data_IF_026276392701
#
_entry.id   IF_026276392701
#
_cell.length_a   1.000
_cell.length_b   1.000
_cell.length_c   1.000
_cell.angle_alpha   90.00
_cell.angle_beta   90.00
_cell.angle_gamma   90.00
#
_symmetry.space_group_name_H-M   'P 1'
#
loop_
_entity.id
_entity.type
_entity.pdbx_description
1 polymer ?
#
# COMPACT_ATOMS: atom_id res chain seq x y z
N UNK A 1 -7.82 14.14 -1.14
CA UNK A 1 -7.80 14.65 0.11
C UNK A 1 -7.82 13.18 0.60
N UNK A 2 -8.30 12.16 0.13
CA UNK A 2 -8.98 10.99 0.81
C UNK A 2 -8.10 9.74 1.58
N UNK A 3 -7.01 9.69 0.62
CA UNK A 3 -5.50 8.79 1.05
C UNK A 3 -5.16 8.32 2.00
N UNK A 4 -5.08 9.28 3.10
CA UNK A 4 -4.36 9.27 4.60
C UNK A 4 -5.08 8.49 5.02
N UNK A 5 -6.27 8.54 5.37
CA UNK A 5 -7.07 7.48 6.21
C UNK A 5 -6.89 5.88 6.16
N UNK A 6 -6.79 5.68 4.94
CA UNK A 6 -6.31 4.31 5.14
C UNK A 6 -4.61 3.97 5.70
N UNK A 7 -3.69 4.23 5.42
CA UNK A 7 -2.59 4.19 5.70
C UNK A 7 -2.52 4.48 7.54
N UNK A 8 -3.23 5.00 7.84
CA UNK A 8 -3.72 5.48 9.59
C UNK A 8 -4.56 4.18 10.11
N UNK A 9 -5.41 3.49 9.44
CA UNK A 9 -6.02 2.36 9.89
C UNK A 9 -5.11 1.41 9.62
N UNK A 10 -4.86 1.00 8.69
CA UNK A 10 -3.44 0.27 8.45
C UNK A 10 -2.74 0.03 9.74
N UNK A 11 -2.06 1.24 9.52
CA UNK A 11 -0.97 1.51 10.72
C UNK A 11 -1.38 0.78 12.04
N UNK A 12 -2.56 1.51 12.39
CA UNK A 12 -3.82 0.96 13.83
C UNK A 12 -3.69 -0.55 13.99
N UNK A 13 -3.86 -0.83 13.05
CA UNK A 13 -4.15 -2.49 12.85
C UNK A 13 -3.19 -3.60 12.83
N UNK A 14 -1.81 -2.96 12.38
CA UNK A 14 -0.58 -3.63 12.83
C UNK A 14 -0.11 -3.26 13.93
N UNK A 15 -0.35 -2.12 14.83
CA UNK A 15 -0.04 -1.74 15.71
C UNK A 15 -0.74 -2.48 16.96
N UNK A 16 -1.73 -3.03 16.78
CA UNK A 16 -2.35 -3.61 17.92
C UNK A 16 -2.01 -5.47 17.17
N UNK A 17 -2.23 -5.68 16.44
CA UNK A 17 -1.64 -7.35 15.94
C UNK A 17 -0.24 -7.73 16.07
N UNK A 18 0.34 -6.97 15.61
CA UNK A 18 1.74 -6.87 15.54
C UNK A 18 2.70 -7.98 17.01
N UNK A 19 1.82 -7.20 18.21
CA UNK A 19 2.07 -8.02 19.73
C UNK A 19 1.77 -9.40 19.90
N UNK A 20 0.71 -9.60 19.29
CA UNK A 20 0.25 -11.17 19.21
C UNK A 20 0.95 -11.78 18.73
N UNK A 21 1.58 -11.70 17.33
CA UNK A 21 2.32 -12.36 16.79
C UNK A 21 4.35 -12.24 16.93
N UNK A 22 3.92 -11.86 18.23
CA UNK A 22 5.60 -11.57 18.76
C UNK A 22 6.60 -10.72 17.92
N UNK A 23 6.00 -9.85 17.01
CA UNK A 23 6.65 -8.93 16.11
C UNK A 23 6.68 -7.67 16.61
N UNK A 24 7.21 -6.65 16.47
CA UNK A 24 8.10 -5.26 17.00
C UNK A 24 6.68 -4.23 16.33
N UNK A 25 6.46 -3.95 17.20
CA UNK A 25 4.82 -3.46 17.03
C UNK A 25 4.87 -1.98 16.24
N UNK A 26 6.07 -1.18 16.77
CA UNK A 26 6.76 -0.35 16.06
C UNK A 26 7.00 -0.32 14.92
N UNK A 27 7.85 -1.14 14.57
CA UNK A 27 8.59 -1.50 13.38
C UNK A 27 7.23 -1.79 12.10
N UNK A 28 6.49 -2.68 12.38
CA UNK A 28 5.52 -2.48 11.53
C UNK A 28 4.39 -1.56 11.61
N UNK A 29 3.83 -0.96 12.53
CA UNK A 29 3.09 0.43 12.69
C UNK A 29 4.16 1.58 11.60
N UNK A 30 5.13 1.28 11.52
CA UNK A 30 6.21 2.88 10.61
C UNK A 30 5.99 2.65 9.10
N UNK A 31 6.13 1.21 8.96
CA UNK A 31 6.01 0.74 7.32
C UNK A 31 4.36 0.29 6.97
N UNK A 32 3.35 0.35 8.00
CA UNK A 32 2.33 0.07 7.57
C UNK A 32 1.65 1.47 7.48
N UNK A 33 2.09 2.90 7.97
CA UNK A 33 1.83 4.19 7.46
C UNK A 33 2.37 4.37 6.24
N UNK A 34 3.18 4.22 6.05
CA UNK A 34 4.72 4.37 4.58
C UNK A 34 4.16 3.76 3.75
N UNK A 35 3.85 2.66 3.39
CA UNK A 35 3.43 1.62 2.34
C UNK A 35 1.99 1.99 2.43
N UNK A 36 0.93 1.35 3.38
CA UNK A 36 -0.47 1.56 3.51
C UNK A 36 -0.78 -0.38 3.09
N UNK A 37 -1.79 -0.82 2.54
CA UNK A 37 -1.91 -1.90 2.19
C UNK A 37 -0.92 -2.73 1.78
N UNK A 38 0.20 -2.68 1.48
CA UNK A 38 0.85 -3.42 0.91
C UNK A 38 1.93 -4.02 1.90
N UNK A 39 2.28 -3.34 2.78
CA UNK A 39 2.64 -3.57 4.23
C UNK A 39 1.46 -4.87 4.79
N UNK A 40 0.20 -4.09 4.53
CA UNK A 40 -0.65 -4.95 5.19
C UNK A 40 -0.40 -6.48 4.62
N UNK A 41 -0.52 -6.65 3.65
CA UNK A 41 -0.19 -8.08 2.64
C UNK A 41 0.99 -8.72 3.33
N UNK A 42 2.28 -8.03 3.16
CA UNK A 42 3.15 -8.92 3.35
C UNK A 42 3.33 -9.13 5.00
N UNK A 43 2.40 -8.61 5.63
CA UNK A 43 2.09 -8.60 7.26
C UNK A 43 1.45 -10.15 7.02
N UNK A 44 0.00 -10.02 6.89
CA UNK A 44 -0.74 -11.06 6.68
C UNK A 44 0.06 -12.43 6.31
N UNK A 45 1.10 -12.27 5.32
CA UNK A 45 1.72 -13.77 5.03
C UNK A 45 3.39 -14.35 6.15
N UNK A 46 3.40 -13.20 6.67
CA UNK A 46 4.59 -13.42 7.67
C UNK A 46 3.29 -13.98 8.66
N UNK A 47 2.34 -13.77 9.28
CA UNK A 47 1.54 -14.11 10.21
C UNK A 47 0.85 -15.76 9.66
N UNK A 48 1.23 -16.38 9.08
CA UNK A 48 0.92 -17.61 8.39
C UNK A 48 -0.51 -17.07 7.77
N UNK A 49 -1.34 -16.34 7.66
CA UNK A 49 -2.18 -16.41 6.80
C UNK A 49 -2.15 -16.02 5.44
N UNK A 50 -1.24 -16.84 4.76
CA UNK A 50 -0.90 -16.83 3.17
C UNK A 50 -2.32 -16.82 2.37
N UNK A 51 -3.01 -17.05 2.47
CA UNK A 51 -4.09 -16.69 1.85
C UNK A 51 -4.77 -15.84 1.18
N UNK A 52 -4.94 -14.99 2.37
CA UNK A 52 -5.47 -13.36 2.41
C UNK A 52 -3.91 -12.41 2.34
N UNK A 53 -2.74 -12.99 2.90
CA UNK A 53 -2.03 -12.09 2.22
C UNK A 53 -1.84 -11.86 1.07
N UNK A 54 -1.50 -12.59 0.11
CA UNK A 54 -0.80 -12.85 -1.64
C UNK A 54 -2.29 -12.17 -2.15
N UNK A 55 -3.77 -12.37 -1.45
CA UNK A 55 -4.51 -11.28 -2.03
C UNK A 55 -4.79 -10.42 -2.09
N UNK A 56 -4.54 -9.61 -0.29
CA UNK A 56 -4.13 -8.27 -0.93
C UNK A 56 -3.02 -7.60 -1.42
N UNK A 57 -2.29 -8.64 -1.22
CA UNK A 57 -0.73 -7.93 -2.22
C UNK A 57 -0.78 -8.19 -3.79
N UNK A 58 -1.63 -8.83 -4.23
CA UNK A 58 -1.76 -8.55 -5.61
C UNK A 58 -2.76 -7.84 -6.36
N UNK A 59 -3.59 -7.06 -5.23
CA UNK A 59 -4.85 -6.17 -5.35
C UNK A 59 -4.28 -5.06 -5.21
N UNK A 60 -3.00 -4.89 -4.36
CA UNK A 60 -2.20 -4.22 -4.24
C UNK A 60 -1.74 -3.40 -5.22
N UNK A 61 -0.35 -3.88 -5.88
CA UNK A 61 -0.09 -4.62 -7.15
C UNK A 61 -0.93 -3.77 -8.01
N UNK A 62 -1.84 -4.66 -8.40
CA UNK A 62 -2.87 -3.93 -9.42
C UNK A 62 -3.30 -2.51 -9.22
N UNK A 63 -3.71 -2.05 -8.50
CA UNK A 63 -3.96 -0.55 -8.05
C UNK A 63 -2.82 0.37 -8.49
N UNK A 64 -1.73 -0.12 -7.83
CA UNK A 64 -0.13 0.89 -7.89
C UNK A 64 -0.07 0.82 -9.27
N UNK A 65 -0.09 -0.08 -10.08
CA UNK A 65 -0.09 -0.41 -11.86
C UNK A 65 -0.63 0.68 -12.43
N UNK A 66 -2.03 0.59 -11.73
CA UNK A 66 -2.97 1.16 -13.06
C UNK A 66 -2.81 2.59 -12.54
N UNK A 67 -2.82 3.34 -10.94
CA UNK A 67 -2.53 4.64 -10.83
C UNK A 67 -1.13 5.09 -11.83
N UNK A 68 -0.13 4.47 -11.41
CA UNK A 68 1.30 4.60 -12.54
C UNK A 68 0.78 4.54 -14.08
N UNK A 69 0.30 3.70 -14.69
CA UNK A 69 0.03 4.23 -16.12
C UNK A 69 -0.78 5.25 -15.93
N UNK A 70 -2.23 5.33 -15.79
CA UNK A 70 -2.75 7.03 -15.36
C UNK A 70 -1.93 7.54 -15.59
N UNK A 71 -1.11 8.11 -14.31
CA UNK A 71 0.11 8.97 -13.85
C UNK A 71 0.76 9.35 -15.26
N UNK A 72 1.65 8.14 -16.19
CA UNK A 72 2.24 8.22 -16.54
C UNK A 72 1.84 8.70 -18.31
N UNK A 73 0.65 8.30 -18.55
CA UNK A 73 -0.51 8.53 -19.62
C UNK A 73 -0.69 10.23 -19.42
N UNK A 74 -0.96 10.73 -18.63
CA UNK A 74 -1.42 11.82 -18.39
C UNK A 74 0.20 12.84 -18.17
N UNK A 75 1.55 12.58 -17.67
CA UNK A 75 2.28 13.21 -17.96
C UNK A 75 2.77 13.05 -19.29
N UNK A 76 2.67 12.23 -20.59
CA UNK A 76 2.87 11.82 -21.76
C UNK A 76 2.08 13.10 -22.57
N UNK A 77 0.55 13.29 -21.92
CA UNK A 77 -0.27 14.26 -22.77
C UNK A 77 -0.11 16.16 -22.52
N UNK A 78 0.33 16.00 -21.17
CA UNK A 78 1.05 17.68 -20.86
C UNK A 78 2.25 17.62 -21.52
N UNK A 79 3.21 16.69 -21.82
CA UNK A 79 4.28 17.32 -22.41
C UNK A 79 4.24 17.45 -23.82
N UNK A 80 3.49 16.77 -24.80
CA UNK A 80 2.60 16.56 -26.16
C UNK A 80 2.28 18.22 -26.35
N UNK A 81 0.73 18.25 -25.33
CA UNK A 81 0.35 19.62 -25.01
C UNK A 81 0.90 20.95 -24.66
N UNK A 82 1.83 20.64 -24.51
CA UNK A 82 3.10 22.15 -24.10
C UNK A 82 3.47 22.08 -25.28
N UNK A 83 4.04 21.41 -25.67
CA UNK A 83 4.85 21.32 -27.46
C UNK A 83 4.02 21.95 -28.00
N UNK A 84 2.84 21.95 -28.38
CA UNK A 84 1.96 22.40 -29.51
C UNK A 84 0.75 23.47 -28.86
N UNK A 85 1.57 24.17 -28.45
CA UNK A 85 0.81 25.69 -27.81
C UNK A 85 2.31 26.73 -28.38
#
# INVERSE_FOLDING_TARGET
MTGWFVSIIVAIYLFVDAPKHGKNKWLWAILGLLFGLFTLGVYLIKTERKGLGWTVLIVSIIIYSIFILVYVFYFLLLIIGYSNA
#
